data_IF_275773771976
#
_entry.id   IF_275773771976
#
_cell.length_a   1.000
_cell.length_b   1.000
_cell.length_c   1.000
_cell.angle_alpha   90.00
_cell.angle_beta   90.00
_cell.angle_gamma   90.00
#
_symmetry.space_group_name_H-M   'P 1'
#
loop_
_entity.id
_entity.type
_entity.pdbx_description
1 polymer ?
#
# COMPACT_ATOMS: atom_id res chain seq x y z
N UNK A 1 5.81 0.95 -16.42
CA UNK A 1 4.61 2.12 -15.83
C UNK A 1 3.52 0.66 -15.84
N UNK A 2 2.54 1.30 -14.66
CA UNK A 2 1.59 0.15 -14.07
C UNK A 2 0.11 0.78 -14.55
N UNK A 3 -0.21 1.20 -15.71
CA UNK A 3 -1.13 2.06 -16.13
C UNK A 3 -2.43 1.48 -15.76
N UNK A 4 -3.26 0.19 -15.94
CA UNK A 4 -4.17 -0.37 -15.46
C UNK A 4 -4.37 -0.89 -13.93
N UNK A 5 -3.23 -0.88 -13.37
CA UNK A 5 -3.58 -0.92 -11.88
C UNK A 5 -3.75 0.55 -10.91
N UNK A 6 -2.85 1.74 -11.66
CA UNK A 6 -3.15 2.99 -11.66
C UNK A 6 -4.57 3.21 -12.10
N UNK A 7 -5.17 3.16 -13.31
CA UNK A 7 -6.50 2.72 -13.63
C UNK A 7 -7.87 2.64 -12.34
N UNK A 8 -7.40 1.52 -11.86
CA UNK A 8 -8.07 0.84 -11.14
C UNK A 8 -7.91 1.41 -9.59
N UNK A 9 -6.97 1.58 -9.07
CA UNK A 9 -7.16 2.52 -7.83
C UNK A 9 -7.89 3.95 -8.03
N UNK A 10 -7.81 4.50 -9.13
CA UNK A 10 -8.26 6.01 -8.87
C UNK A 10 -10.23 5.22 -9.39
N UNK A 11 -10.43 4.05 -10.17
CA UNK A 11 -11.89 3.73 -9.87
C UNK A 11 -12.53 3.46 -8.35
N UNK A 12 -11.38 2.76 -7.95
CA UNK A 12 -12.01 2.03 -6.67
C UNK A 12 -11.49 2.68 -5.47
N UNK A 13 -11.08 2.92 -5.44
CA UNK A 13 -10.34 4.25 -3.97
C UNK A 13 -10.82 5.87 -4.29
N UNK A 14 -11.14 6.23 -2.66
CA UNK A 14 -11.43 8.08 -2.58
C UNK A 14 -10.24 8.16 -1.95
N UNK A 15 -9.35 8.73 -2.71
CA UNK A 15 -7.83 9.19 -2.50
C UNK A 15 -7.43 10.35 -3.32
N UNK A 16 -8.77 10.97 -4.00
CA UNK A 16 -8.50 12.10 -4.99
C UNK A 16 -7.77 11.96 -6.22
N UNK A 17 -7.64 12.82 -6.97
CA UNK A 17 -7.00 13.01 -8.03
C UNK A 17 -5.19 12.09 -7.77
N UNK A 18 -4.51 11.31 -8.78
CA UNK A 18 -3.27 11.34 -8.46
C UNK A 18 -2.68 12.11 -9.33
N UNK A 19 -1.68 12.97 -8.87
CA UNK A 19 -0.75 14.28 -8.82
C UNK A 19 0.99 13.55 -9.77
N UNK A 20 1.20 12.80 -8.82
CA UNK A 20 2.31 12.21 -8.92
C UNK A 20 2.87 10.96 -8.37
N UNK A 21 3.61 10.01 -9.20
CA UNK A 21 3.29 8.52 -9.17
C UNK A 21 5.38 8.29 -8.97
N UNK A 22 5.83 7.95 -8.19
CA UNK A 22 7.18 7.35 -7.94
C UNK A 22 7.47 6.24 -7.49
N UNK A 23 8.48 5.09 -7.66
CA UNK A 23 8.62 4.38 -7.34
C UNK A 23 9.39 4.00 -6.02
N UNK A 24 8.80 3.20 -4.83
CA UNK A 24 9.94 3.24 -4.10
C UNK A 24 11.05 2.35 -4.03
N UNK A 25 12.15 2.60 -3.45
CA UNK A 25 12.89 1.44 -3.18
C UNK A 25 13.02 1.01 -1.95
N UNK A 26 13.30 -0.69 -1.89
CA UNK A 26 13.30 -1.26 -0.84
C UNK A 26 11.87 -2.35 -0.73
N UNK A 27 11.98 -3.50 -1.37
CA UNK A 27 11.10 -4.46 -1.41
C UNK A 27 11.44 -5.41 -2.71
N UNK A 28 12.13 -6.15 -2.41
CA UNK A 28 11.86 -7.59 -3.38
C UNK A 28 11.03 -8.30 -4.47
N UNK A 29 9.84 -8.15 -3.69
CA UNK A 29 8.43 -9.19 -4.18
C UNK A 29 7.52 -8.47 -4.59
N UNK A 30 7.31 -6.86 -4.04
CA UNK A 30 5.97 -6.30 -4.60
C UNK A 30 6.56 -5.24 -5.03
N UNK A 31 5.96 -5.01 -5.74
CA UNK A 31 6.56 -3.28 -6.40
C UNK A 31 5.39 -2.63 -5.67
N UNK A 32 6.46 -1.60 -5.47
CA UNK A 32 5.95 -0.40 -4.15
C UNK A 32 6.14 1.10 -4.98
N UNK A 33 5.16 1.51 -5.10
CA UNK A 33 5.07 2.64 -5.53
C UNK A 33 4.43 4.10 -4.42
N UNK A 34 4.76 5.62 -4.27
CA UNK A 34 4.70 6.43 -3.78
C UNK A 34 3.55 7.32 -4.56
N UNK A 35 2.11 7.14 -4.57
CA UNK A 35 0.71 7.83 -4.83
C UNK A 35 0.40 9.27 -3.94
N UNK A 36 1.24 10.38 -4.50
CA UNK A 36 0.75 11.64 -4.63
C UNK A 36 -0.31 12.28 -4.65
N UNK A 37 -1.65 12.39 -4.36
CA UNK A 37 -2.55 13.66 -4.16
C UNK A 37 -2.89 14.65 -3.92
N UNK A 38 -3.99 15.40 -3.83
CA UNK A 38 -4.28 17.11 -3.44
C UNK A 38 -4.06 17.09 -2.00
N UNK A 39 -4.44 16.09 -1.41
CA UNK A 39 -5.10 16.23 -0.08
C UNK A 39 -3.68 15.18 0.91
N UNK A 40 -3.13 14.06 0.26
CA UNK A 40 -2.52 13.00 0.85
C UNK A 40 -1.62 12.02 0.29
N UNK A 41 -0.53 11.16 0.64
CA UNK A 41 0.27 10.58 0.21
C UNK A 41 -0.07 9.14 0.25
N UNK A 42 -0.21 8.60 -0.77
CA UNK A 42 -0.41 6.68 -0.37
C UNK A 42 0.95 5.90 -0.81
N UNK A 43 1.25 4.84 -0.23
CA UNK A 43 1.66 3.45 -0.57
C UNK A 43 0.37 2.73 -1.51
N UNK A 44 0.35 2.46 -2.73
CA UNK A 44 0.68 1.80 -3.28
C UNK A 44 1.53 0.34 -3.25
N UNK A 45 0.99 -1.05 -3.44
CA UNK A 45 1.44 -2.28 -3.47
C UNK A 45 1.28 -3.22 -4.36
N UNK A 46 1.58 -3.25 -5.37
CA UNK A 46 0.84 -4.20 -6.37
C UNK A 46 1.76 -5.36 -6.24
N UNK A 47 1.37 -6.88 -5.90
CA UNK A 47 1.91 -8.12 -5.63
C UNK A 47 2.23 -8.39 -6.93
N UNK A 48 3.74 -9.82 -6.56
CA UNK A 48 3.97 -10.96 -7.45
C UNK A 48 2.46 -11.27 -7.75
N UNK A 49 2.54 -11.90 -8.98
CA UNK A 49 1.01 -12.87 -9.77
C UNK A 49 1.14 -14.48 -9.07
N UNK A 50 2.31 -14.31 -8.25
CA UNK A 50 2.25 -15.51 -6.95
C UNK A 50 2.08 -15.89 -5.79
N UNK A 51 1.50 -14.45 -5.27
CA UNK A 51 0.79 -14.17 -4.26
C UNK A 51 -0.26 -14.59 -4.20
N UNK A 52 -0.46 -15.64 -2.75
CA UNK A 52 -1.45 -16.72 -1.89
C UNK A 52 -2.62 -15.62 -2.12
N UNK A 53 -3.97 -15.27 -2.30
CA UNK A 53 -4.80 -14.73 -1.66
C UNK A 53 -5.47 -14.97 -0.21
N UNK A 54 -4.58 -16.30 0.22
CA UNK A 54 -4.67 -16.62 1.67
C UNK A 54 -4.15 -15.93 3.19
N UNK A 55 -2.49 -15.91 2.09
CA UNK A 55 -1.38 -15.16 2.50
C UNK A 55 -2.18 -13.85 2.88
N UNK A 56 -2.43 -13.09 1.49
CA UNK A 56 -2.81 -11.26 1.84
C UNK A 56 -4.04 -10.81 3.12
N UNK A 57 -5.02 -12.01 2.65
CA UNK A 57 -5.92 -11.78 3.89
C UNK A 57 -5.76 -11.63 5.28
N UNK A 58 -4.71 -12.95 5.08
CA UNK A 58 -4.28 -13.24 6.85
C UNK A 58 -2.77 -11.77 7.18
N UNK A 59 -2.33 -11.42 6.02
CA UNK A 59 -1.41 -9.94 6.77
C UNK A 59 -2.36 -9.15 7.00
N UNK A 60 -3.87 -8.65 6.30
CA UNK A 60 -5.06 -7.83 6.08
C UNK A 60 -5.45 -8.13 7.23
N UNK A 61 -5.82 -8.86 7.78
CA UNK A 61 -6.66 -9.38 9.37
C UNK A 61 -5.82 -9.09 10.59
N UNK A 62 -4.19 -9.64 10.22
CA UNK A 62 -3.36 -8.95 11.36
C UNK A 62 -3.26 -7.43 11.88
N UNK A 63 -2.88 -6.77 10.53
CA UNK A 63 -2.67 -5.32 10.49
C UNK A 63 -4.05 -4.51 11.34
N UNK A 64 -5.25 -4.98 10.69
CA UNK A 64 -6.61 -4.84 11.45
C UNK A 64 -6.55 -4.88 12.98
N UNK A 65 -6.05 -5.81 13.29
CA UNK A 65 -5.59 -6.04 14.64
C UNK A 65 -4.90 -5.49 15.50
N UNK A 66 -3.87 -5.15 14.92
CA UNK A 66 -2.55 -4.49 14.99
C UNK A 66 -2.32 -3.06 15.50
N UNK A 67 -3.25 -2.65 14.16
CA UNK A 67 -2.97 -1.05 14.34
C UNK A 67 -4.23 -0.20 15.14
N UNK A 68 -4.85 -0.70 15.97
CA UNK A 68 -5.72 -0.19 17.28
C UNK A 68 -4.62 0.25 18.59
N UNK A 69 -3.02 -0.52 18.21
CA UNK A 69 -2.43 -0.96 19.33
C UNK A 69 -1.14 -0.14 19.35
N UNK A 70 -0.81 -0.08 17.66
CA UNK A 70 0.64 0.23 17.39
C UNK A 70 0.21 0.87 16.22
N UNK A 71 0.64 2.68 16.42
CA UNK A 71 0.11 3.84 15.03
C UNK A 71 1.41 3.46 14.35
N UNK A 72 2.90 2.68 14.51
CA UNK A 72 3.65 2.27 13.36
C UNK A 72 3.03 1.17 12.31
N UNK A 73 1.95 0.47 12.27
CA UNK A 73 1.72 -0.14 11.27
C UNK A 73 0.47 0.24 10.87
N UNK A 74 0.31 0.68 9.66
CA UNK A 74 -0.57 1.18 8.71
C UNK A 74 -1.73 0.49 8.74
N UNK A 75 -2.96 1.16 9.08
CA UNK A 75 -3.99 0.21 8.58
C UNK A 75 -4.13 0.38 6.74
N UNK A 76 -4.48 -0.50 6.03
CA UNK A 76 -4.55 -0.56 4.71
C UNK A 76 -6.04 0.56 4.65
N UNK A 77 -6.03 1.48 3.47
CA UNK A 77 -7.10 2.17 2.65
C UNK A 77 -8.17 0.81 2.16
N UNK A 78 -9.59 1.16 2.93
CA UNK A 78 -10.65 0.90 1.77
C UNK A 78 -10.88 1.16 0.48
N UNK A 79 -11.33 0.28 -0.51
CA UNK A 79 -12.08 0.45 -1.50
C UNK A 79 -13.24 1.34 -1.18
N UNK A 80 -14.29 1.37 -2.00
CA UNK A 80 -15.47 2.35 -2.06
C UNK A 80 -16.17 1.11 -1.36
N UNK A 81 -16.25 -0.30 -1.25
CA UNK A 81 -17.04 -1.37 -1.35
C UNK A 81 -16.40 -1.61 0.14
N UNK A 82 -15.77 -1.36 0.91
CA UNK A 82 -14.88 -1.76 1.81
C UNK A 82 -13.67 -2.68 2.06
N UNK A 83 -13.62 -3.35 0.69
CA UNK A 83 -12.39 -4.11 0.49
C UNK A 83 -11.07 -3.55 1.19
N UNK A 84 -9.76 -4.01 1.39
CA UNK A 84 -8.71 -3.61 1.06
C UNK A 84 -7.61 -4.04 0.28
N UNK A 85 -8.23 -5.20 -0.30
CA UNK A 85 -7.26 -5.34 -1.77
C UNK A 85 -8.41 -5.20 -3.28
N UNK A 86 -7.70 -5.15 -3.89
CA UNK A 86 -8.43 -5.59 -5.33
C UNK A 86 -7.55 -6.11 -6.33
N UNK A 87 -8.59 -6.97 -7.24
CA UNK A 87 -7.41 -7.95 -7.96
C UNK A 87 -7.42 -6.94 -9.71
N UNK A 88 -5.95 -6.91 -10.27
CA UNK A 88 -5.81 -6.89 -11.32
C UNK A 88 -4.87 -7.47 -12.30
N UNK A 89 -5.57 -7.77 -13.48
CA UNK A 89 -3.73 -8.91 -14.02
C UNK A 89 -3.48 -9.71 -13.11
N UNK A 90 -3.80 -10.99 -12.30
CA UNK A 90 -3.62 -11.79 -11.98
C UNK A 90 -2.67 -11.23 -10.31
N UNK A 91 -2.61 -9.79 -10.29
CA UNK A 91 -2.11 -9.41 -9.10
C UNK A 91 -3.05 -8.54 -8.36
N UNK A 92 -2.62 -8.60 -6.95
CA UNK A 92 -2.96 -7.50 -6.08
C UNK A 92 -2.79 -6.76 -5.49
N UNK A 93 -3.53 -5.71 -6.00
CA UNK A 93 -3.27 -4.27 -5.57
C UNK A 93 -4.30 -4.10 -3.88
N UNK A 94 -2.87 -3.42 -2.93
CA UNK A 94 -3.31 -2.52 -1.70
C UNK A 94 -2.67 -1.55 -2.02
N UNK A 95 -3.50 -0.86 -0.99
CA UNK A 95 -3.23 0.66 -0.43
C UNK A 95 -2.85 0.87 1.02
N UNK A 96 -2.14 1.93 1.14
CA UNK A 96 -1.51 2.07 2.35
C UNK A 96 -1.21 3.50 2.53
N UNK A 97 -1.62 4.24 3.86
CA UNK A 97 -1.34 6.02 3.95
C UNK A 97 0.35 5.69 4.09
N UNK A 98 0.80 6.52 3.30
CA UNK A 98 2.01 6.98 3.22
C UNK A 98 2.75 7.58 4.75
N UNK A 99 3.03 6.73 5.67
CA UNK A 99 3.94 7.00 6.91
C UNK A 99 4.90 7.88 6.56
N UNK A 100 5.31 8.58 7.27
CA UNK A 100 6.86 9.87 7.14
C UNK A 100 7.78 8.86 8.32
N UNK A 101 8.74 7.94 7.53
CA UNK A 101 10.08 8.00 8.44
C UNK A 101 10.62 8.51 8.99
N UNK A 102 10.82 8.86 10.16
CA UNK A 102 12.12 9.32 10.68
C UNK A 102 13.56 8.42 10.48
N UNK A 103 14.51 9.07 9.52
CA UNK A 103 15.71 8.78 9.83
C UNK A 103 15.97 7.92 10.88
N UNK A 104 15.98 6.41 10.91
CA UNK A 104 17.17 5.68 12.18
C UNK A 104 18.48 5.76 12.36
N UNK A 105 18.71 6.90 13.30
CA UNK A 105 20.05 7.50 13.25
C UNK A 105 20.15 5.99 13.80
N UNK A 106 21.61 5.50 13.10
CA UNK A 106 22.24 4.48 13.65
C UNK A 106 22.74 4.95 14.55
N UNK A 107 22.26 4.21 16.20
CA UNK A 107 22.71 4.33 17.23
C UNK A 107 24.66 2.97 17.25
N UNK A 108 25.40 3.87 16.32
CA UNK A 108 26.59 3.34 16.96
C UNK A 108 27.01 3.22 18.37
N UNK A 109 26.97 2.09 19.08
CA UNK A 109 27.33 0.86 20.13
C UNK A 109 28.83 1.50 19.73
N UNK A 110 29.28 2.19 20.53
CA UNK A 110 31.19 2.27 20.83
C UNK A 110 31.24 1.33 21.58
#
# INVERSE_FOLDING_TARGET
>A
MYPEQLAEVRNRYRIGDILHVSRLTGGYWNTVLKLETGTASYVLRISHPTTSLNRLQYEHRLMAVVHPHIQEVPAPVPAENGDTFISCNNKWITLFPFMEGAPQSRLRIG
#
